data_IF_004335439698
#
_entry.id   IF_004335439698
#
_cell.length_a   1.000
_cell.length_b   1.000
_cell.length_c   1.000
_cell.angle_alpha   90.00
_cell.angle_beta   90.00
_cell.angle_gamma   90.00
#
_symmetry.space_group_name_H-M   'P 1'
#
loop_
_entity.id
_entity.type
_entity.pdbx_description
1 polymer ?
#
# COMPACT_ATOMS: atom_id res chain seq x y z
N UNK A 1 -78.87 -27.79 -60.35
CA UNK A 1 -77.91 -27.98 -61.17
C UNK A 1 -76.32 -28.79 -60.57
N UNK A 2 -76.11 -29.72 -60.53
CA UNK A 2 -74.57 -30.14 -61.03
C UNK A 2 -73.67 -29.67 -59.44
N UNK A 3 -73.27 -30.77 -58.92
CA UNK A 3 -72.28 -31.21 -58.90
C UNK A 3 -70.85 -30.51 -58.73
N UNK A 4 -69.78 -31.09 -58.06
CA UNK A 4 -69.17 -32.53 -57.82
C UNK A 4 -67.56 -32.77 -56.95
N UNK A 5 -67.36 -33.30 -56.67
CA UNK A 5 -67.01 -33.92 -55.37
C UNK A 5 -66.01 -35.07 -54.72
N UNK A 6 -65.58 -35.35 -53.03
CA UNK A 6 -64.43 -36.12 -52.63
C UNK A 6 -63.13 -35.72 -52.82
N UNK A 7 -62.34 -36.45 -52.39
CA UNK A 7 -62.00 -36.88 -50.70
C UNK A 7 -60.94 -37.60 -50.35
N UNK A 8 -60.03 -37.35 -49.51
CA UNK A 8 -59.06 -38.34 -48.84
C UNK A 8 -57.94 -39.14 -49.62
N UNK A 9 -56.90 -39.65 -49.10
CA UNK A 9 -56.04 -40.60 -48.57
C UNK A 9 -54.80 -40.11 -47.29
N UNK A 10 -54.14 -40.88 -46.73
CA UNK A 10 -53.91 -42.43 -46.36
C UNK A 10 -53.18 -43.11 -47.28
N UNK A 11 -52.01 -44.17 -46.83
CA UNK A 11 -51.55 -44.78 -45.47
C UNK A 11 -50.54 -45.57 -45.56
N UNK A 12 -49.62 -46.49 -45.02
CA UNK A 12 -49.28 -46.73 -43.88
C UNK A 12 -47.88 -47.15 -43.28
N UNK A 13 -47.47 -47.43 -42.15
CA UNK A 13 -46.71 -48.44 -41.98
C UNK A 13 -45.38 -48.00 -42.23
N UNK A 14 -44.49 -48.85 -41.66
CA UNK A 14 -44.17 -50.07 -40.62
C UNK A 14 -42.72 -49.68 -39.23
N UNK A 15 -42.90 -50.54 -38.10
CA UNK A 15 -42.01 -50.33 -37.46
C UNK A 15 -40.50 -51.35 -37.99
N UNK A 16 -39.43 -51.21 -37.57
CA UNK A 16 -38.52 -51.95 -37.42
C UNK A 16 -37.13 -51.54 -36.06
N UNK A 17 -36.71 -52.38 -35.08
CA UNK A 17 -36.06 -51.98 -33.98
C UNK A 17 -34.19 -52.21 -34.60
N UNK A 18 -33.17 -51.37 -33.77
CA UNK A 18 -31.64 -51.61 -34.11
C UNK A 18 -31.39 -51.05 -32.44
N UNK A 19 -29.85 -51.20 -31.95
CA UNK A 19 -29.87 -50.92 -30.76
C UNK A 19 -29.84 -49.74 -29.97
N UNK A 20 -29.92 -49.94 -28.61
CA UNK A 20 -29.39 -48.48 -27.60
C UNK A 20 -28.25 -49.76 -27.09
N UNK A 21 -27.37 -48.15 -27.43
CA UNK A 21 -25.40 -48.44 -27.61
C UNK A 21 -25.06 -47.33 -25.81
N UNK A 22 -25.05 -48.09 -24.79
CA UNK A 22 -25.08 -47.47 -23.78
C UNK A 22 -23.76 -46.93 -23.58
N UNK A 23 -23.34 -45.59 -24.16
CA UNK A 23 -22.08 -44.55 -23.97
C UNK A 23 -22.43 -43.93 -22.55
N UNK A 24 -21.54 -44.53 -21.40
CA UNK A 24 -21.44 -43.56 -20.29
C UNK A 24 -20.55 -42.61 -20.43
N UNK A 25 -21.17 -41.50 -21.08
CA UNK A 25 -20.54 -39.99 -21.48
C UNK A 25 -20.19 -39.76 -19.74
N UNK A 26 -18.86 -39.78 -19.40
CA UNK A 26 -18.25 -39.18 -17.80
C UNK A 26 -18.76 -38.07 -17.85
N UNK A 27 -19.69 -37.09 -17.48
CA UNK A 27 -19.83 -35.62 -17.16
C UNK A 27 -18.14 -34.81 -16.43
N UNK A 28 -17.76 -34.90 -17.16
CA UNK A 28 -16.06 -33.71 -16.68
C UNK A 28 -16.87 -32.47 -16.51
N UNK A 29 -17.13 -32.17 -14.93
CA UNK A 29 -17.71 -30.85 -14.75
C UNK A 29 -16.90 -30.08 -15.26
N UNK A 30 -16.59 -29.60 -16.05
CA UNK A 30 -15.69 -28.26 -16.41
C UNK A 30 -16.44 -26.91 -15.69
N UNK A 31 -16.14 -26.65 -14.32
CA UNK A 31 -16.26 -25.47 -13.66
C UNK A 31 -15.54 -24.47 -14.23
N UNK A 32 -16.07 -23.63 -15.30
CA UNK A 32 -15.92 -22.58 -15.79
C UNK A 32 -15.39 -21.60 -14.84
N UNK A 33 -14.60 -21.89 -14.10
CA UNK A 33 -14.31 -20.42 -12.73
C UNK A 33 -14.25 -18.89 -13.75
N UNK A 34 -15.45 -18.65 -13.66
CA UNK A 34 -15.23 -17.41 -14.19
C UNK A 34 -14.78 -15.93 -13.60
N UNK A 35 -13.62 -16.28 -13.25
CA UNK A 35 -13.08 -15.13 -12.29
C UNK A 35 -13.50 -13.70 -13.05
N UNK A 36 -14.06 -13.48 -11.73
CA UNK A 36 -14.64 -11.71 -11.93
C UNK A 36 -13.62 -11.03 -11.41
N UNK A 37 -13.00 -10.54 -12.46
CA UNK A 37 -11.78 -9.77 -12.23
C UNK A 37 -12.99 -8.44 -11.60
N UNK A 38 -12.71 -8.12 -11.04
CA UNK A 38 -12.68 -6.91 -10.28
C UNK A 38 -11.64 -5.86 -10.90
N UNK A 39 -11.93 -5.12 -11.74
CA UNK A 39 -10.65 -4.25 -11.69
C UNK A 39 -10.57 -3.08 -10.36
N UNK A 40 -9.52 -3.47 -10.39
CA UNK A 40 -8.69 -2.42 -9.45
C UNK A 40 -9.08 -1.32 -9.46
N UNK A 41 -9.53 -0.25 -8.25
CA UNK A 41 -10.50 0.74 -8.29
C UNK A 41 -9.09 1.70 -8.52
N UNK A 42 -9.18 3.04 -8.62
CA UNK A 42 -8.13 3.39 -9.30
C UNK A 42 -7.72 4.36 -7.95
N UNK A 43 -6.52 4.40 -7.88
CA UNK A 43 -5.50 5.23 -6.48
C UNK A 43 -5.95 6.55 -6.92
N UNK A 44 -6.56 6.75 -7.73
CA UNK A 44 -6.62 8.44 -8.16
C UNK A 44 -8.38 9.20 -8.22
N UNK A 45 -8.43 10.13 -7.84
CA UNK A 45 -9.65 10.82 -8.19
C UNK A 45 -9.95 10.24 -9.69
N UNK A 46 -11.70 9.89 -10.04
CA UNK A 46 -11.87 9.73 -11.07
C UNK A 46 -13.32 10.29 -11.87
N UNK A 47 -13.69 11.61 -10.61
CA UNK A 47 -14.94 12.35 -11.36
C UNK A 47 -14.44 13.70 -10.12
N UNK A 48 -15.10 14.35 -11.19
CA UNK A 48 -14.78 16.07 -11.10
C UNK A 48 -16.92 15.93 -10.53
N UNK A 49 -17.06 16.86 -9.84
CA UNK A 49 -17.99 17.16 -9.27
C UNK A 49 -18.75 18.58 -9.49
N UNK A 50 -18.15 19.20 -8.53
CA UNK A 50 -18.20 21.16 -8.85
C UNK A 50 -16.62 21.53 -9.13
N UNK A 51 -16.62 22.48 -9.95
CA UNK A 51 -15.79 23.39 -10.30
C UNK A 51 -15.92 24.62 -10.55
N UNK A 52 -16.05 25.60 -9.05
CA UNK A 52 -15.97 27.29 -9.28
C UNK A 52 -14.31 27.99 -9.23
N UNK A 53 -14.11 28.20 -10.71
CA UNK A 53 -12.55 28.85 -10.06
C UNK A 53 -12.86 30.60 -9.73
N UNK A 54 -12.16 31.21 -9.01
CA UNK A 54 -11.85 32.68 -8.74
C UNK A 54 -12.12 33.17 -10.08
N UNK A 55 -11.25 34.82 -9.88
CA UNK A 55 -11.24 35.43 -10.97
C UNK A 55 -9.88 35.64 -10.91
N UNK A 56 -9.07 34.68 -11.27
CA UNK A 56 -8.00 34.49 -11.90
C UNK A 56 -7.30 34.98 -13.30
N UNK A 57 -5.50 35.11 -13.24
CA UNK A 57 -4.60 35.28 -14.57
C UNK A 57 -4.87 33.84 -15.22
N UNK A 58 -4.90 32.58 -14.91
CA UNK A 58 -4.69 31.80 -15.26
C UNK A 58 -6.27 31.17 -15.86
N UNK A 59 -7.42 31.30 -15.03
CA UNK A 59 -8.65 31.20 -15.47
C UNK A 59 -9.40 31.19 -16.36
N UNK A 60 -9.30 32.52 -17.24
CA UNK A 60 -9.25 32.50 -19.31
C UNK A 60 -8.43 31.54 -19.79
N UNK A 61 -7.43 30.85 -19.68
CA UNK A 61 -6.79 30.18 -20.58
C UNK A 61 -6.83 28.59 -20.18
N UNK A 62 -6.92 27.92 -21.64
CA UNK A 62 -7.85 26.67 -21.78
C UNK A 62 -6.53 25.74 -21.55
N UNK A 63 -4.98 26.39 -21.06
CA UNK A 63 -4.59 24.90 -20.98
C UNK A 63 -4.31 24.84 -19.04
N UNK A 64 -5.00 25.86 -18.32
CA UNK A 64 -5.34 26.10 -16.88
C UNK A 64 -6.88 25.58 -16.39
N UNK A 65 -7.76 26.12 -17.31
CA UNK A 65 -9.34 26.17 -17.04
C UNK A 65 -10.31 25.09 -17.48
N UNK A 66 -9.00 23.52 -17.65
CA UNK A 66 -9.90 22.30 -17.90
C UNK A 66 -9.47 21.05 -16.32
N UNK A 67 -10.94 21.35 -15.63
CA UNK A 67 -11.51 20.54 -14.59
C UNK A 67 -10.77 19.03 -14.69
N UNK A 68 -10.99 18.47 -15.67
CA UNK A 68 -11.27 16.65 -15.88
C UNK A 68 -9.49 16.61 -15.52
N UNK A 69 -8.63 17.73 -15.76
CA UNK A 69 -6.94 17.45 -15.75
C UNK A 69 -6.74 16.44 -14.53
N UNK A 70 -7.55 16.86 -13.48
CA UNK A 70 -6.84 16.43 -11.66
C UNK A 70 -7.56 15.44 -11.65
N UNK A 71 -7.30 14.37 -12.83
CA UNK A 71 -8.39 12.91 -12.72
C UNK A 71 -6.97 12.17 -13.05
N UNK A 72 -7.13 11.21 -12.54
CA UNK A 72 -6.02 10.06 -12.88
C UNK A 72 -4.53 10.44 -12.62
N UNK A 73 -3.70 10.22 -13.32
CA UNK A 73 -2.12 10.17 -12.19
C UNK A 73 -1.53 11.66 -12.75
N UNK A 74 -0.47 12.27 -11.95
CA UNK A 74 -0.14 13.58 -12.00
C UNK A 74 1.09 13.32 -12.55
N UNK A 75 1.21 14.88 -13.44
CA UNK A 75 2.62 15.14 -14.49
C UNK A 75 3.55 15.60 -13.75
N UNK A 76 4.25 15.29 -12.77
CA UNK A 76 5.41 16.10 -12.09
C UNK A 76 6.83 16.64 -12.90
N UNK A 77 7.37 16.87 -11.87
CA UNK A 77 8.50 17.87 -13.34
C UNK A 77 9.97 17.55 -11.91
N UNK A 78 10.60 18.86 -11.32
CA UNK A 78 11.65 18.60 -10.49
C UNK A 78 10.90 19.72 -8.95
N UNK A 79 11.89 19.68 -8.56
CA UNK A 79 11.43 20.45 -7.24
C UNK A 79 11.72 21.89 -7.66
N UNK A 80 12.00 22.35 -8.37
CA UNK A 80 12.92 23.47 -8.87
C UNK A 80 12.53 24.35 -10.24
N UNK A 81 11.79 23.09 -11.04
CA UNK A 81 10.92 22.97 -12.03
C UNK A 81 9.99 22.35 -12.51
N UNK A 82 8.53 22.50 -11.99
CA UNK A 82 7.57 21.40 -11.94
C UNK A 82 7.16 21.81 -13.83
N UNK A 83 6.19 20.48 -13.98
CA UNK A 83 5.56 20.18 -15.00
C UNK A 83 4.03 20.92 -15.00
N UNK A 84 4.09 21.85 -15.78
CA UNK A 84 2.69 22.64 -15.24
C UNK A 84 1.31 22.59 -16.76
N UNK A 85 1.27 20.92 -17.20
CA UNK A 85 0.73 20.32 -18.35
C UNK A 85 -0.55 19.52 -17.69
N UNK A 86 -1.20 18.86 -16.38
CA UNK A 86 -2.38 18.71 -16.40
C UNK A 86 -2.84 19.40 -14.97
N UNK A 87 -2.46 20.80 -14.44
CA UNK A 87 -2.85 21.21 -13.87
C UNK A 87 -4.53 22.18 -14.12
N UNK A 88 -5.03 22.20 -13.32
CA UNK A 88 -6.40 23.05 -12.88
C UNK A 88 -5.92 24.50 -11.85
N UNK A 89 -6.30 25.25 -12.60
CA UNK A 89 -5.99 26.58 -11.67
C UNK A 89 -7.45 26.38 -10.76
N UNK A 90 -7.23 27.26 -9.35
CA UNK A 90 -8.60 27.44 -8.61
C UNK A 90 -8.66 28.65 -8.92
N UNK A 91 -7.52 29.88 -8.85
CA UNK A 91 -7.75 31.38 -9.13
C UNK A 91 -8.19 32.14 -7.55
N UNK A 92 -8.16 32.72 -7.03
CA UNK A 92 -8.52 33.65 -5.84
C UNK A 92 -9.42 33.65 -5.19
N UNK A 93 -9.43 32.26 -4.58
CA UNK A 93 -10.56 31.76 -3.68
C UNK A 93 -12.01 31.06 -4.45
N UNK A 94 -11.18 30.29 -5.82
CA UNK A 94 -11.87 29.31 -5.99
C UNK A 94 -11.32 27.80 -5.20
N UNK A 95 -12.42 26.83 -6.11
CA UNK A 95 -12.04 25.68 -5.72
C UNK A 95 -12.96 24.68 -6.48
N UNK A 96 -12.72 23.49 -6.36
CA UNK A 96 -12.93 21.87 -7.22
C UNK A 96 -13.24 20.74 -6.21
N UNK A 97 -14.34 20.91 -6.45
CA UNK A 97 -14.91 19.52 -5.97
C UNK A 97 -14.61 17.88 -6.54
N UNK A 98 -13.64 16.91 -6.12
CA UNK A 98 -13.19 15.86 -6.85
C UNK A 98 -14.09 14.16 -5.94
N UNK A 99 -14.03 13.22 -6.74
CA UNK A 99 -14.35 12.22 -5.94
C UNK A 99 -13.84 10.52 -6.26
N UNK A 100 -13.65 9.79 -5.70
CA UNK A 100 -12.97 8.50 -5.94
C UNK A 100 -14.13 7.61 -6.45
N UNK A 101 -13.82 6.09 -6.88
CA UNK A 101 -14.61 5.42 -7.16
C UNK A 101 -15.36 4.30 -5.97
N UNK A 102 -14.36 4.64 -5.01
CA UNK A 102 -14.68 4.06 -3.90
C UNK A 102 -14.33 5.09 -2.33
N UNK A 103 -14.62 4.37 -1.14
CA UNK A 103 -14.36 5.25 -0.24
C UNK A 103 -12.42 4.92 0.17
N UNK A 104 -12.04 6.28 0.46
CA UNK A 104 -10.84 6.62 1.20
C UNK A 104 -10.93 6.19 2.75
N UNK A 105 -10.36 5.54 3.36
CA UNK A 105 -10.46 5.08 4.92
C UNK A 105 -8.87 5.51 5.16
N UNK A 106 -9.59 6.31 6.76
CA UNK A 106 -8.78 6.48 8.01
C UNK A 106 -8.32 4.96 8.19
N UNK A 107 -6.49 4.85 7.91
CA UNK A 107 -6.21 4.10 8.51
C UNK A 107 -4.66 4.50 8.58
N UNK A 108 -4.39 4.65 9.91
CA UNK A 108 -3.18 5.27 11.11
C UNK A 108 -1.66 3.64 10.73
N UNK A 109 -2.30 3.23 10.06
CA UNK A 109 -0.99 2.19 9.47
C UNK A 109 -0.44 2.27 8.46
N UNK A 110 -1.65 3.31 7.63
CA UNK A 110 -0.59 3.83 6.46
C UNK A 110 0.89 4.26 6.41
N UNK A 111 1.63 4.86 5.56
CA UNK A 111 2.76 5.79 5.84
C UNK A 111 2.01 7.03 6.46
N UNK A 112 3.23 7.06 7.52
CA UNK A 112 3.14 8.30 8.70
C UNK A 112 1.71 8.67 8.80
N UNK A 113 0.67 7.96 8.58
CA UNK A 113 -0.45 7.67 9.45
C UNK A 113 -1.31 8.76 8.28
N UNK A 114 -1.09 9.02 6.65
CA UNK A 114 -1.59 9.62 5.77
C UNK A 114 -2.25 8.58 4.85
N UNK A 115 -3.36 9.07 4.52
CA UNK A 115 -4.42 8.57 3.71
C UNK A 115 -4.45 8.92 2.33
N UNK A 116 -3.98 10.08 2.37
CA UNK A 116 -3.96 10.72 0.82
C UNK A 116 -3.26 11.72 0.27
N UNK A 117 -3.05 12.07 -0.55
CA UNK A 117 -2.03 13.28 -1.24
C UNK A 117 -3.12 14.13 -2.38
N UNK A 118 -2.89 15.42 -2.16
CA UNK A 118 -3.24 16.77 -3.47
C UNK A 118 -1.71 16.85 -4.12
N UNK A 119 -1.54 17.07 -5.24
CA UNK A 119 -0.30 16.90 -6.29
C UNK A 119 -0.70 18.32 -6.93
N UNK A 120 -0.05 19.22 -6.99
CA UNK A 120 0.20 20.26 -7.28
C UNK A 120 2.06 21.01 -7.98
N UNK A 121 2.07 22.36 -8.37
CA UNK A 121 3.57 22.92 -8.97
C UNK A 121 4.47 23.87 -8.01
N UNK A 122 3.86 23.66 -6.84
CA UNK A 122 5.02 24.02 -6.05
C UNK A 122 6.46 24.41 -5.97
N UNK A 123 7.65 24.96 -5.89
CA UNK A 123 8.37 25.10 -6.02
C UNK A 123 9.41 25.48 -5.12
N UNK A 124 10.78 24.67 -5.02
CA UNK A 124 11.67 24.98 -4.05
C UNK A 124 12.73 26.03 -4.76
N UNK A 125 12.53 27.58 -4.23
CA UNK A 125 13.33 28.33 -4.82
C UNK A 125 14.96 28.64 -5.28
N UNK A 126 15.46 28.04 -6.70
CA UNK A 126 16.74 27.94 -6.18
C UNK A 126 17.31 26.27 -6.49
N UNK A 127 15.92 25.52 -5.78
CA UNK A 127 16.51 23.96 -4.99
C UNK A 127 16.08 24.28 -3.61
N UNK A 128 16.16 25.02 -2.45
CA UNK A 128 16.31 25.02 -1.58
C UNK A 128 14.68 24.91 -0.75
N UNK A 129 14.49 23.73 -0.18
CA UNK A 129 13.60 23.47 0.66
C UNK A 129 13.32 24.32 1.75
N UNK A 130 14.00 25.18 2.24
CA UNK A 130 13.68 26.22 3.16
C UNK A 130 12.96 27.24 2.73
N UNK A 131 12.67 27.45 1.48
CA UNK A 131 12.60 28.76 0.52
C UNK A 131 11.38 28.17 -0.69
N UNK A 132 10.23 28.60 -0.59
CA UNK A 132 9.22 28.02 -1.75
C UNK A 132 8.69 28.98 -2.18
N UNK A 133 7.94 28.72 -3.45
CA UNK A 133 6.58 29.72 -4.12
C UNK A 133 5.65 28.55 -3.40
N UNK A 134 4.70 28.97 -2.83
CA UNK A 134 3.47 28.41 -1.88
C UNK A 134 2.11 29.50 -2.37
N UNK A 135 1.37 28.31 -3.05
CA UNK A 135 0.05 28.47 -3.25
C UNK A 135 -1.09 27.85 -2.67
N UNK A 136 -0.77 28.11 -1.58
CA UNK A 136 -1.97 27.08 -0.51
C UNK A 136 -3.20 27.04 -0.78
N UNK A 137 -3.81 25.64 -0.76
CA UNK A 137 -5.09 25.32 -0.37
C UNK A 137 -5.59 24.67 0.37
N UNK A 138 -6.51 25.01 1.05
CA UNK A 138 -7.29 24.01 2.09
C UNK A 138 -7.63 22.48 1.63
N UNK A 139 -8.30 22.08 2.22
CA UNK A 139 -9.12 20.75 2.34
C UNK A 139 -10.04 19.84 2.98
N UNK A 140 -11.09 20.31 2.44
CA UNK A 140 -12.44 19.83 2.94
C UNK A 140 -12.94 18.04 2.40
N UNK A 141 -13.04 17.05 2.99
CA UNK A 141 -13.81 15.58 3.17
C UNK A 141 -14.63 15.68 3.73
N UNK A 142 -15.96 14.97 2.47
CA UNK A 142 -17.10 14.54 2.99
C UNK A 142 -17.69 12.81 2.81
N UNK A 143 -18.25 12.49 3.73
CA UNK A 143 -18.77 11.18 2.92
C UNK A 143 -19.92 10.97 2.44
N UNK A 144 -20.52 9.82 1.45
CA UNK A 144 -21.48 9.25 0.83
C UNK A 144 -21.94 9.10 1.94
N UNK A 145 -22.68 9.36 2.94
CA UNK A 145 -23.47 8.64 4.19
C UNK A 145 -25.10 8.51 4.21
N UNK A 146 -25.75 9.39 3.12
CA UNK A 146 -26.76 9.04 2.68
C UNK A 146 -26.91 8.30 1.43
N UNK A 147 -25.67 7.77 0.55
CA UNK A 147 -25.67 6.75 -0.36
C UNK A 147 -26.30 7.00 -1.46
N UNK A 148 -26.32 8.37 -1.82
CA UNK A 148 -26.06 8.96 -2.95
C UNK A 148 -25.70 9.25 -4.02
N UNK A 149 -24.28 9.07 -3.97
CA UNK A 149 -23.21 9.25 -4.48
C UNK A 149 -23.02 10.55 -5.01
N UNK A 150 -23.51 11.96 -4.75
CA UNK A 150 -23.58 13.27 -4.72
C UNK A 150 -22.59 14.30 -3.20
N UNK A 151 -22.21 15.04 -3.51
CA UNK A 151 -20.96 15.52 -2.57
C UNK A 151 -22.51 17.11 -1.55
N UNK A 152 -23.23 16.19 -1.32
CA UNK A 152 -24.31 16.64 -0.43
C UNK A 152 -24.71 16.56 0.97
N UNK A 153 -23.74 15.81 1.85
CA UNK A 153 -23.71 14.96 3.22
C UNK A 153 -22.55 16.27 3.75
N UNK A 154 -22.50 15.86 5.36
CA UNK A 154 -21.88 17.57 6.12
C UNK A 154 -20.06 17.15 5.36
N UNK A 155 -19.64 18.07 5.60
CA UNK A 155 -18.49 18.46 5.26
C UNK A 155 -17.42 19.03 6.59
N UNK A 156 -16.27 18.31 6.88
CA UNK A 156 -15.27 18.40 7.63
C UNK A 156 -13.73 18.96 7.72
N UNK A 157 -13.20 20.27 7.35
CA UNK A 157 -11.66 20.76 7.12
C UNK A 157 -10.75 19.75 7.91
N UNK A 158 -9.88 19.47 6.80
CA UNK A 158 -8.51 18.73 7.45
C UNK A 158 -7.79 19.62 7.73
N UNK A 159 -7.78 19.50 9.28
CA UNK A 159 -7.11 20.81 10.11
C UNK A 159 -5.75 21.51 9.77
N UNK A 160 -5.81 22.78 9.37
CA UNK A 160 -4.52 23.38 8.93
C UNK A 160 -3.66 23.80 10.17
N UNK A 161 -2.27 23.62 10.10
CA UNK A 161 -1.30 24.13 11.08
C UNK A 161 -1.57 25.90 11.54
N UNK A 162 -2.20 26.39 10.59
CA UNK A 162 -2.11 28.03 10.48
C UNK A 162 -3.90 28.07 9.91
N UNK A 163 -4.59 27.91 10.29
CA UNK A 163 -6.13 28.50 9.99
C UNK A 163 -6.00 29.24 8.85
N UNK A 164 -6.89 29.05 7.44
CA UNK A 164 -6.75 30.18 6.54
C UNK A 164 -7.00 31.57 7.07
N UNK A 165 -7.83 31.67 7.25
CA UNK A 165 -8.19 33.16 7.72
C UNK A 165 -7.11 33.82 8.34
N UNK A 166 -5.94 33.03 8.98
CA UNK A 166 -4.82 33.50 9.26
C UNK A 166 -3.73 33.78 8.93
N UNK A 167 -3.11 33.28 7.53
CA UNK A 167 -2.45 33.58 6.81
C UNK A 167 -2.31 34.96 6.47
N UNK A 168 -0.76 35.30 5.91
CA UNK A 168 -0.34 36.21 5.68
C UNK A 168 0.03 36.44 4.16
N UNK A 169 -0.23 37.39 3.44
CA UNK A 169 -0.49 37.35 1.68
C UNK A 169 1.04 38.19 1.47
N UNK A 170 1.32 37.83 0.44
CA UNK A 170 2.05 38.37 -0.64
C UNK A 170 1.74 39.64 -1.22
N UNK A 171 2.53 41.15 -0.88
CA UNK A 171 3.82 41.45 -0.70
C UNK A 171 4.18 41.48 0.64
N UNK A 172 3.81 41.09 1.52
CA UNK A 172 3.96 41.20 2.95
C UNK A 172 5.14 41.06 3.86
N UNK A 173 5.68 41.36 4.79
CA UNK A 173 6.85 40.92 5.18
C UNK A 173 6.33 39.41 6.63
N UNK A 174 7.16 38.58 5.99
CA UNK A 174 6.81 36.92 5.94
C UNK A 174 5.49 36.89 6.06
N UNK A 175 5.29 36.93 4.42
CA UNK A 175 4.05 36.07 4.29
C UNK A 175 4.09 34.32 4.16
N UNK A 176 2.96 33.77 4.09
CA UNK A 176 3.22 32.15 4.18
C UNK A 176 2.87 32.06 2.29
N UNK A 177 2.25 33.02 1.69
CA UNK A 177 1.83 32.72 0.33
C UNK A 177 3.16 33.49 -0.59
N UNK A 178 3.41 33.09 -2.08
CA UNK A 178 4.31 33.50 -3.10
C UNK A 178 6.03 32.91 -2.34
N UNK A 179 6.45 33.90 -2.24
CA UNK A 179 7.76 33.43 -2.34
C UNK A 179 8.26 33.38 -0.57
N UNK A 180 7.84 32.69 -0.19
CA UNK A 180 7.66 32.18 1.64
C UNK A 180 8.59 30.63 2.45
N UNK A 181 8.87 31.43 3.55
CA UNK A 181 9.43 30.04 4.42
C UNK A 181 8.51 29.36 5.29
N UNK A 182 7.41 29.84 5.56
CA UNK A 182 6.02 29.45 6.24
C UNK A 182 6.62 27.37 5.80
N UNK A 183 6.05 27.15 7.08
CA UNK A 183 5.66 25.58 7.01
C UNK A 183 4.84 25.78 7.30
N UNK A 184 3.63 24.80 6.36
CA UNK A 184 2.55 24.50 5.85
C UNK A 184 2.25 23.14 6.28
N UNK A 185 1.34 22.64 7.01
CA UNK A 185 1.10 21.36 6.94
C UNK A 185 -0.84 21.21 7.14
N UNK A 186 -0.85 19.87 6.46
CA UNK A 186 -2.66 19.48 6.16
C UNK A 186 -3.15 21.18 5.15
N UNK A 187 -1.94 21.17 3.83
CA UNK A 187 -2.47 22.58 2.73
C UNK A 187 -2.07 21.53 1.38
N UNK A 188 -2.16 21.68 0.84
CA UNK A 188 -1.37 21.32 -0.99
C UNK A 188 -0.86 22.44 -1.54
N UNK A 189 -0.16 22.84 -1.95
CA UNK A 189 0.48 23.24 -2.90
C UNK A 189 1.63 23.77 -1.81
N UNK A 190 2.58 22.75 -1.44
CA UNK A 190 3.66 23.28 -0.33
C UNK A 190 4.76 21.97 -0.79
N UNK A 191 4.25 20.93 -1.22
CA UNK A 191 5.24 20.01 -1.93
C UNK A 191 5.41 19.56 -3.07
N UNK A 192 6.61 20.19 -3.87
CA UNK A 192 6.66 19.73 -5.31
C UNK A 192 5.94 18.50 -6.28
N UNK A 193 5.91 18.28 -6.96
CA UNK A 193 5.15 17.11 -7.39
C UNK A 193 6.37 16.70 -8.63
N UNK A 194 7.34 15.56 -8.18
CA UNK A 194 8.71 14.77 -8.98
C UNK A 194 7.86 13.87 -10.35
N UNK A 195 8.47 13.77 -11.12
CA UNK A 195 8.43 13.10 -12.31
C UNK A 195 8.94 11.91 -12.51
N UNK A 196 7.93 11.09 -12.78
CA UNK A 196 7.34 9.74 -12.51
C UNK A 196 8.86 8.67 -13.22
N UNK A 197 9.50 8.16 -12.31
CA UNK A 197 10.90 7.72 -12.53
C UNK A 197 10.93 6.33 -13.56
N UNK A 198 12.15 6.24 -14.49
CA UNK A 198 11.72 5.08 -15.47
C UNK A 198 11.81 3.55 -14.54
N UNK A 199 10.82 3.02 -15.23
CA UNK A 199 10.22 1.37 -14.64
C UNK A 199 9.61 1.74 -13.25
N UNK A 200 9.13 2.56 -13.15
CA UNK A 200 7.77 2.69 -12.04
C UNK A 200 6.78 2.67 -12.45
N UNK A 201 5.32 2.32 -12.36
CA UNK A 201 4.20 2.64 -12.63
C UNK A 201 3.64 3.62 -11.40
N UNK A 202 2.32 4.59 -11.63
CA UNK A 202 2.35 5.79 -11.49
C UNK A 202 1.37 5.55 -9.94
N UNK A 203 1.34 4.38 -10.39
CA UNK A 203 0.47 3.81 -8.94
C UNK A 203 0.83 3.32 -7.77
N UNK A 204 2.50 2.69 -8.61
CA UNK A 204 3.44 3.04 -7.57
C UNK A 204 4.02 4.03 -6.62
N UNK A 205 4.20 5.00 -7.02
CA UNK A 205 4.93 6.41 -6.67
C UNK A 205 4.02 7.30 -6.32
N UNK A 206 3.01 7.43 -7.01
CA UNK A 206 1.85 8.54 -6.52
C UNK A 206 1.22 8.49 -5.31
N UNK A 207 1.53 7.37 -4.66
CA UNK A 207 0.54 7.16 -3.92
C UNK A 207 0.84 6.28 -2.42
N UNK A 208 2.41 6.81 -2.43
CA UNK A 208 3.62 6.75 -1.47
C UNK A 208 3.61 7.84 -0.31
N UNK A 209 3.21 8.80 0.01
CA UNK A 209 2.74 10.10 0.72
C UNK A 209 4.46 10.70 1.02
N UNK A 210 4.83 11.54 0.81
CA UNK A 210 5.53 12.10 1.81
C UNK A 210 5.75 12.27 3.02
N UNK A 211 6.29 12.99 4.04
CA UNK A 211 5.99 13.26 5.52
C UNK A 211 5.96 14.39 5.16
N UNK A 212 5.18 14.83 6.42
CA UNK A 212 4.77 16.48 7.24
C UNK A 212 6.19 17.40 7.51
N UNK A 213 6.27 18.32 6.84
CA UNK A 213 7.29 19.00 7.01
C UNK A 213 7.27 19.72 8.64
N UNK A 214 8.09 19.68 9.69
CA UNK A 214 8.27 20.13 10.45
C UNK A 214 9.12 21.71 10.96
N UNK A 215 8.74 22.69 11.95
CA UNK A 215 9.53 23.65 12.27
C UNK A 215 10.79 23.37 13.25
N UNK A 216 11.61 23.36 12.70
CA UNK A 216 13.13 23.33 13.18
C UNK A 216 13.58 21.70 12.71
N UNK A 217 13.29 20.67 11.89
CA UNK A 217 14.00 19.33 11.46
C UNK A 217 14.05 19.76 10.07
N UNK A 218 15.01 20.01 9.58
CA UNK A 218 15.46 20.19 7.91
C UNK A 218 15.44 18.78 7.24
N UNK A 219 15.43 17.65 7.95
CA UNK A 219 15.01 16.76 7.24
C UNK A 219 13.26 15.98 6.82
N UNK A 220 12.81 16.83 7.31
CA UNK A 220 11.56 16.69 7.51
C UNK A 220 11.06 17.65 6.57
N UNK A 221 11.74 18.79 5.48
CA UNK A 221 11.45 19.39 4.37
C UNK A 221 12.02 18.75 3.07
N UNK A 222 12.70 17.66 3.11
CA UNK A 222 12.73 16.95 2.22
C UNK A 222 11.76 15.98 1.44
N UNK A 223 11.57 15.53 0.46
CA UNK A 223 10.29 14.56 -0.12
C UNK A 223 11.22 12.95 0.46
N UNK A 224 10.52 12.54 0.61
CA UNK A 224 11.44 10.98 1.27
C UNK A 224 11.23 9.64 0.13
N UNK A 225 12.12 9.21 0.55
CA UNK A 225 12.59 8.34 -0.81
C UNK A 225 11.69 7.42 -0.97
N UNK A 226 11.32 7.30 -2.55
CA UNK A 226 10.04 6.91 -2.82
C UNK A 226 8.85 7.42 -3.56
N UNK A 227 8.81 8.39 -2.97
CA UNK A 227 7.92 9.65 -2.84
C UNK A 227 7.90 10.21 -4.25
N UNK A 228 6.31 10.08 -4.95
CA UNK A 228 6.47 11.26 -5.93
C UNK A 228 6.28 12.58 -5.81
N UNK A 229 6.50 13.14 -3.80
CA UNK A 229 6.22 14.82 -3.65
C UNK A 229 4.67 14.55 -3.51
N UNK A 230 3.72 16.06 -3.61
CA UNK A 230 2.61 16.16 -3.34
C UNK A 230 2.61 16.38 -1.33
N UNK A 231 1.61 16.81 -1.30
CA UNK A 231 0.78 17.03 -0.02
C UNK A 231 0.01 16.33 0.45
N UNK A 232 0.61 15.72 1.68
CA UNK A 232 0.07 14.46 1.98
C UNK A 232 -0.91 14.75 3.62
N UNK A 233 -1.67 13.64 4.05
CA UNK A 233 -3.22 14.15 5.04
C UNK A 233 -3.62 12.94 5.41
N UNK A 234 -3.68 13.26 6.88
CA UNK A 234 -4.42 12.19 7.99
C UNK A 234 -6.28 12.43 7.96
N UNK A 235 -6.84 11.80 7.79
CA UNK A 235 -8.52 12.13 7.46
C UNK A 235 -8.88 11.93 9.59
N UNK A 236 -7.73 11.91 10.48
CA UNK A 236 -8.39 11.61 11.88
C UNK A 236 -7.66 13.09 12.25
N UNK A 237 -7.35 13.95 11.23
CA UNK A 237 -7.23 15.81 11.22
C UNK A 237 -8.39 16.24 11.03
N UNK A 238 -9.65 15.62 10.23
CA UNK A 238 -10.57 16.52 9.99
C UNK A 238 -11.50 16.44 11.55
N UNK A 239 -11.89 17.91 11.25
CA UNK A 239 -12.59 19.00 12.28
C UNK A 239 -14.08 19.04 11.94
N UNK A 240 -15.08 19.57 12.50
CA UNK A 240 -16.64 19.88 11.85
C UNK A 240 -15.95 21.47 11.77
N UNK A 241 -16.22 22.33 10.79
CA UNK A 241 -16.27 23.33 10.47
C UNK A 241 -17.72 24.14 10.65
N UNK A 242 -17.48 25.58 10.59
CA UNK A 242 -18.56 26.74 10.33
C UNK A 242 -18.89 27.22 9.02
N UNK A 243 -18.18 27.36 8.07
CA UNK A 243 -17.97 27.81 7.27
C UNK A 243 -16.59 27.11 6.16
N UNK A 244 -16.69 26.80 5.28
CA UNK A 244 -15.37 26.80 4.45
C UNK A 244 -13.96 27.53 5.19
N UNK A 245 -12.97 26.10 5.63
CA UNK A 245 -11.89 26.70 6.13
C UNK A 245 -11.86 27.24 7.08
N UNK A 246 -12.79 27.70 8.13
CA UNK A 246 -13.14 27.76 9.44
C UNK A 246 -13.86 26.63 10.26
N UNK A 247 -12.67 26.25 11.51
CA UNK A 247 -13.05 25.32 12.31
C UNK A 247 -13.73 25.65 13.62
N UNK A 248 -15.21 25.08 13.93
CA UNK A 248 -15.84 25.47 14.92
C UNK A 248 -14.89 25.35 16.42
N UNK A 249 -15.63 26.36 17.17
CA UNK A 249 -14.90 26.22 18.58
C UNK A 249 -15.87 25.60 20.13
N UNK A 250 -15.04 25.25 20.66
CA UNK A 250 -13.75 24.39 20.57
C UNK A 250 -13.56 23.80 19.65
N UNK A 251 -12.69 23.27 19.04
CA UNK A 251 -11.88 22.37 17.90
C UNK A 251 -12.71 20.82 18.32
N UNK A 252 -13.21 20.25 17.32
CA UNK A 252 -14.10 18.72 17.57
C UNK A 252 -13.68 18.22 16.19
N UNK A 253 -12.63 17.11 16.64
CA UNK A 253 -12.33 16.04 15.61
C UNK A 253 -13.97 15.24 15.05
N UNK A 254 -13.50 15.06 13.88
CA UNK A 254 -14.87 14.19 12.75
C UNK A 254 -14.74 13.05 13.42
N UNK A 255 -14.13 12.23 13.37
CA UNK A 255 -14.02 11.20 13.53
C UNK A 255 -14.44 10.37 12.73
N UNK A 256 -14.83 10.58 11.18
CA UNK A 256 -15.05 9.59 10.13
C UNK A 256 -14.26 9.08 10.09
N UNK A 257 -14.48 7.84 9.56
CA UNK A 257 -13.53 6.41 9.28
C UNK A 257 -13.34 6.25 7.55
N UNK A 258 -14.00 7.15 6.88
CA UNK A 258 -13.75 7.58 5.81
C UNK A 258 -14.33 8.58 5.14
N UNK A 259 -13.59 9.13 3.66
CA UNK A 259 -14.47 10.01 2.70
C UNK A 259 -14.73 8.85 1.50
N UNK A 260 -15.20 10.00 1.08
CA UNK A 260 -15.56 9.75 -0.79
C UNK A 260 -15.74 11.02 -1.37
N UNK A 261 -15.85 12.07 -1.02
CA UNK A 261 -15.91 13.41 -1.97
C UNK A 261 -15.08 14.65 -1.03
N UNK A 262 -14.04 15.20 -1.99
CA UNK A 262 -12.57 15.87 -1.46
C UNK A 262 -13.23 17.79 -2.13
N UNK A 263 -13.22 18.70 -1.88
CA UNK A 263 -13.49 20.24 -2.09
C UNK A 263 -11.81 20.33 -1.53
N UNK A 264 -10.93 20.86 -2.69
CA UNK A 264 -9.83 21.62 -2.80
C UNK A 264 -10.15 23.06 -2.71
N UNK A 265 -10.33 24.21 -1.56
CA UNK A 265 -10.27 25.84 -1.91
C UNK A 265 -8.88 25.95 -1.96
N UNK A 266 -8.98 27.48 -2.61
CA UNK A 266 -7.96 28.10 -2.49
C UNK A 266 -7.80 29.33 -1.53
N UNK A 267 -6.59 29.15 -0.54
CA UNK A 267 -6.57 29.55 0.77
C UNK A 267 -6.70 30.72 1.71
N UNK A 268 -6.39 32.35 0.60
CA UNK A 268 -6.36 33.27 0.50
C UNK A 268 -6.42 34.43 -0.49
N UNK A 269 -7.85 34.82 -0.03
CA UNK A 269 -8.19 35.61 -1.16
C UNK A 269 -7.75 37.62 -1.55
N UNK A 270 -7.36 37.22 -2.73
CA UNK A 270 -6.92 38.81 -2.58
C UNK A 270 -5.06 39.20 -2.61
N UNK A 271 -4.69 38.11 -2.32
CA UNK A 271 -3.03 38.56 -2.19
C UNK A 271 -2.51 37.96 -3.69
N UNK A 272 -0.99 38.32 -3.69
CA UNK A 272 -0.34 38.65 -5.33
C UNK A 272 1.17 38.98 -5.18
N UNK A 273 2.01 38.32 -6.67
CA UNK A 273 3.57 38.52 -5.91
C UNK A 273 4.04 39.39 -7.25
N UNK A 274 2.91 41.00 -6.91
CA UNK A 274 3.96 42.22 -7.85
C UNK A 274 3.63 42.20 -9.77
N UNK A 275 4.78 41.42 -10.02
CA UNK A 275 4.55 41.47 -11.58
C UNK A 275 3.95 40.13 -11.95
N UNK A 276 3.93 38.89 -11.13
CA UNK A 276 3.69 37.78 -11.33
C UNK A 276 2.00 37.41 -11.03
N UNK A 277 1.67 38.43 -11.00
CA UNK A 277 -0.23 38.31 -10.37
C UNK A 277 -0.48 38.05 -9.18
N UNK A 278 -1.77 38.07 -9.65
CA UNK A 278 -1.82 36.79 -8.66
C UNK A 278 -1.70 35.46 -8.28
N UNK A 279 -1.49 35.07 -6.33
CA UNK A 279 -1.29 33.75 -6.23
C UNK A 279 -2.39 32.77 -6.17
N UNK A 280 -2.44 31.61 -6.62
CA UNK A 280 -3.70 30.69 -6.78
C UNK A 280 -3.18 29.10 -6.81
N UNK A 281 -3.94 28.55 -6.33
CA UNK A 281 -3.86 27.61 -6.27
C UNK A 281 -3.78 26.54 -7.69
N UNK A 282 -3.00 25.62 -7.93
CA UNK A 282 -2.70 24.70 -9.24
C UNK A 282 -2.69 23.03 -9.49
N UNK A 283 -4.06 22.41 -9.38
CA UNK A 283 -3.74 21.30 -8.98
C UNK A 283 -3.82 20.25 -10.02
N UNK A 284 -2.90 19.30 -9.65
CA UNK A 284 -2.37 18.11 -11.19
C UNK A 284 -3.24 17.42 -10.57
N UNK A 285 -3.29 16.72 -10.22
CA UNK A 285 -3.96 15.19 -9.18
C UNK A 285 -4.43 15.37 -7.52
N UNK A 286 -5.32 14.27 -7.53
CA UNK A 286 -5.49 13.65 -6.22
C UNK A 286 -4.80 12.25 -6.48
N UNK A 287 -4.40 11.50 -5.27
CA UNK A 287 -4.73 10.29 -5.26
C UNK A 287 -5.26 9.55 -3.74
N UNK A 288 -5.39 8.64 -3.53
CA UNK A 288 -4.92 7.83 -2.17
C UNK A 288 -3.66 7.54 -1.86
N UNK A 289 -3.50 7.18 -0.34
CA UNK A 289 -2.62 6.64 -0.25
C UNK A 289 -2.74 5.50 -0.26
N UNK A 290 -1.73 4.17 -1.04
CA UNK A 290 -1.25 2.70 -1.64
C UNK A 290 -1.80 2.39 0.02
N UNK A 291 -2.21 2.09 0.76
CA UNK A 291 -2.20 1.29 2.25
C UNK A 291 -1.79 -0.18 2.16
N UNK A 292 -0.82 -0.59 2.48
CA UNK A 292 0.14 -1.23 2.25
C UNK A 292 -0.65 -2.68 1.82
N UNK A 293 -1.67 -3.40 2.69
CA UNK A 293 -2.79 -4.08 2.12
C UNK A 293 -2.59 -4.80 0.74
N UNK A 294 -1.73 -3.80 -0.17
CA UNK A 294 -1.41 -4.82 -1.71
C UNK A 294 -1.34 -6.21 -1.31
N UNK A 295 -2.50 -6.73 -2.00
CA UNK A 295 -2.31 -8.05 -1.77
C UNK A 295 -1.09 -8.81 -2.39
N UNK A 296 -0.27 -8.60 -2.60
CA UNK A 296 1.35 -9.31 -3.45
C UNK A 296 1.39 -10.18 -2.20
N UNK A 297 1.79 -11.53 -2.89
CA UNK A 297 1.79 -12.25 -1.78
C UNK A 297 3.37 -12.57 -1.72
N UNK A 298 4.17 -13.33 -0.94
CA UNK A 298 5.51 -13.12 -0.83
C UNK A 298 6.51 -14.01 -1.77
N UNK A 299 5.43 -15.21 -2.18
CA UNK A 299 5.82 -16.22 -3.49
C UNK A 299 5.28 -15.10 -4.57
N UNK A 300 5.24 -13.98 -4.92
CA UNK A 300 5.17 -13.03 -5.97
C UNK A 300 6.60 -12.11 -6.14
N UNK A 301 6.77 -11.66 -4.91
CA UNK A 301 7.38 -10.51 -4.58
C UNK A 301 8.97 -11.17 -4.66
N UNK A 302 9.65 -12.37 -4.64
CA UNK A 302 10.21 -13.55 -4.48
C UNK A 302 11.11 -13.98 -6.00
N UNK A 303 10.08 -13.22 -6.98
CA UNK A 303 10.35 -13.60 -8.38
C UNK A 303 10.75 -12.34 -9.11
N UNK A 304 10.91 -11.05 -8.17
CA UNK A 304 11.20 -9.72 -9.12
C UNK A 304 12.93 -9.91 -8.58
N UNK A 305 13.32 -9.13 -9.75
CA UNK A 305 15.11 -9.10 -9.77
C UNK A 305 15.54 -8.38 -8.27
N UNK A 306 16.47 -8.86 -7.71
CA UNK A 306 17.13 -8.57 -6.86
C UNK A 306 17.83 -6.78 -6.74
N UNK A 307 17.12 -5.75 -6.17
CA UNK A 307 17.52 -4.87 -6.61
C UNK A 307 16.08 -4.09 -6.59
N UNK A 308 14.82 -4.76 -6.96
CA UNK A 308 13.63 -4.23 -6.71
C UNK A 308 12.94 -3.77 -5.57
N UNK A 309 12.35 -3.09 -5.14
CA UNK A 309 11.12 -1.99 -3.97
C UNK A 309 10.60 -3.04 -4.24
N UNK A 310 10.10 -3.94 -2.54
CA UNK A 310 8.71 -4.17 -2.75
C UNK A 310 7.95 -3.68 -1.47
N UNK A 311 6.47 -3.79 -1.55
CA UNK A 311 5.68 -3.30 -0.41
C UNK A 311 4.77 -4.77 -0.15
N UNK A 312 4.78 -5.22 1.05
CA UNK A 312 3.96 -6.42 1.75
C UNK A 312 3.09 -5.93 2.80
N UNK A 313 1.86 -6.42 2.56
CA UNK A 313 1.19 -6.26 4.12
C UNK A 313 0.35 -7.69 4.21
N UNK A 314 -0.53 -7.29 5.53
CA UNK A 314 -1.17 -8.18 6.44
C UNK A 314 -0.41 -9.48 6.99
N UNK A 315 1.19 -9.71 6.55
CA UNK A 315 2.07 -10.39 6.50
C UNK A 315 2.21 -10.91 8.32
N UNK A 316 1.83 -12.00 8.77
CA UNK A 316 2.24 -12.37 10.32
C UNK A 316 3.65 -12.33 10.64
N UNK A 317 4.13 -11.55 11.36
CA UNK A 317 5.62 -11.89 11.89
C UNK A 317 5.46 -13.32 13.27
N UNK A 318 6.71 -14.32 12.63
CA UNK A 318 6.74 -15.48 12.66
C UNK A 318 7.65 -16.23 13.89
N UNK A 319 8.64 -14.63 13.85
CA UNK A 319 9.84 -14.96 14.62
C UNK A 319 10.96 -13.73 14.33
N UNK A 320 11.11 -13.29 15.88
CA UNK A 320 11.82 -12.31 16.05
C UNK A 320 13.31 -12.44 16.30
N UNK A 321 14.18 -11.62 15.60
CA UNK A 321 16.09 -12.20 16.16
C UNK A 321 16.65 -10.64 16.11
N UNK A 322 17.59 -10.44 16.75
CA UNK A 322 18.67 -9.61 16.40
C UNK A 322 18.94 -9.20 15.15
N UNK A 323 18.29 -7.86 14.61
CA UNK A 323 18.67 -7.49 13.09
C UNK A 323 17.57 -8.20 12.11
N UNK A 324 17.10 -9.20 12.41
CA UNK A 324 16.40 -9.69 11.46
C UNK A 324 14.73 -10.06 11.94
N UNK A 325 13.93 -10.08 11.25
CA UNK A 325 12.22 -10.74 11.41
C UNK A 325 12.18 -11.45 10.27
N UNK A 326 11.01 -12.58 10.93
CA UNK A 326 10.62 -13.20 9.49
C UNK A 326 9.19 -12.93 9.52
N UNK A 327 8.14 -13.12 8.78
CA UNK A 327 7.15 -12.99 8.25
C UNK A 327 6.17 -13.34 7.37
N UNK A 328 5.38 -14.18 7.13
CA UNK A 328 5.01 -15.03 6.28
C UNK A 328 3.33 -15.00 6.04
N UNK A 329 2.65 -15.46 5.13
CA UNK A 329 1.35 -15.50 4.61
C UNK A 329 0.69 -16.08 6.21
N UNK A 330 -0.90 -15.75 6.38
CA UNK A 330 -1.63 -16.11 7.24
C UNK A 330 -2.17 -17.66 6.90
N UNK A 331 -1.92 -18.01 5.43
CA UNK A 331 -2.22 -19.39 4.92
C UNK A 331 -1.18 -19.94 4.76
N UNK A 332 0.02 -19.95 5.15
CA UNK A 332 1.82 -19.95 5.22
C UNK A 332 1.97 -20.90 3.97
N UNK A 333 1.61 -20.24 3.21
CA UNK A 333 1.90 -20.42 1.63
C UNK A 333 3.10 -19.91 1.35
N UNK A 334 3.77 -19.07 1.78
CA UNK A 334 5.46 -18.20 2.22
C UNK A 334 5.64 -17.43 3.33
N UNK A 335 6.91 -17.35 2.92
CA UNK A 335 7.32 -16.33 4.34
C UNK A 335 8.82 -16.16 3.77
N UNK A 336 9.39 -15.25 4.28
CA UNK A 336 10.79 -14.34 4.06
C UNK A 336 11.09 -13.50 5.22
N UNK A 337 12.60 -13.42 5.21
CA UNK A 337 12.71 -12.57 6.14
C UNK A 337 13.43 -11.54 5.70
N UNK A 338 13.38 -10.74 6.81
CA UNK A 338 13.39 -8.85 6.88
C UNK A 338 14.74 -8.55 7.73
N UNK A 339 15.59 -7.96 7.22
CA UNK A 339 16.23 -7.03 7.87
C UNK A 339 15.93 -5.89 8.40
N UNK A 340 15.59 -5.50 9.84
CA UNK A 340 15.06 -4.16 9.94
C UNK A 340 16.25 -4.51 11.59
N UNK A 341 15.39 -2.88 11.92
CA UNK A 341 15.93 -2.60 13.57
C UNK A 341 14.12 -2.40 14.11
N UNK A 342 13.42 -2.50 13.39
CA UNK A 342 11.93 -2.33 14.01
C UNK A 342 11.69 -3.13 15.38
N UNK A 343 10.67 -2.43 16.08
CA UNK A 343 10.31 -3.10 17.70
C UNK A 343 9.16 -3.82 16.95
N UNK A 344 8.96 -5.08 17.19
CA UNK A 344 7.47 -5.71 16.55
C UNK A 344 7.45 -7.24 17.42
N UNK A 345 6.16 -7.75 17.79
CA UNK A 345 6.39 -8.57 18.87
C UNK A 345 5.42 -10.16 17.57
N UNK A 346 6.12 -11.26 18.05
CA UNK A 346 5.55 -12.56 17.40
C UNK A 346 3.79 -12.47 17.20
N UNK A 347 3.35 -12.59 16.12
CA UNK A 347 2.18 -12.10 16.03
C UNK A 347 1.92 -11.21 15.65
N UNK A 348 2.38 -10.14 15.72
CA UNK A 348 2.60 -8.96 14.73
C UNK A 348 1.89 -9.48 13.26
N UNK A 349 0.83 -8.14 13.08
CA UNK A 349 0.66 -8.20 11.88
C UNK A 349 1.21 -6.95 10.91
N UNK A 350 2.31 -7.09 10.28
CA UNK A 350 2.87 -5.92 9.63
C UNK A 350 3.13 -5.66 8.21
N UNK A 351 3.05 -4.52 7.38
CA UNK A 351 3.42 -3.76 6.70
C UNK A 351 4.65 -3.45 6.77
N UNK A 352 5.73 -4.03 5.42
CA UNK A 352 7.03 -4.01 5.04
C UNK A 352 7.54 -3.40 3.84
N UNK A 353 8.20 -2.38 3.89
CA UNK A 353 8.59 -1.78 2.34
C UNK A 353 9.91 -1.94 2.48
N UNK A 354 10.87 -2.70 1.26
CA UNK A 354 12.65 -3.07 1.55
C UNK A 354 12.48 -3.16 0.00
N UNK A 355 14.28 -3.49 0.28
CA UNK A 355 14.66 -3.79 -1.09
C UNK A 355 14.69 -5.26 -1.37
N UNK A 356 14.77 -6.13 -2.45
CA UNK A 356 14.89 -7.39 -3.27
C UNK A 356 16.35 -7.06 -2.43
N UNK A 357 16.94 -8.43 -2.05
CA UNK A 357 18.10 -8.86 -1.63
C UNK A 357 18.65 -10.12 -1.68
N UNK A 358 19.82 -11.19 -2.43
CA UNK A 358 19.96 -12.27 -2.25
C UNK A 358 21.56 -12.19 -1.43
N UNK A 359 21.44 -13.16 -0.42
CA UNK A 359 22.32 -13.72 0.32
C UNK A 359 22.57 -15.48 0.61
N UNK A 360 23.79 -15.71 0.24
CA UNK A 360 23.79 -17.25 0.62
C UNK A 360 22.68 -18.33 -0.41
N UNK A 361 21.96 -17.61 -1.56
CA UNK A 361 20.61 -18.41 -1.79
C UNK A 361 19.43 -17.89 -0.83
N UNK A 362 19.39 -17.26 -0.15
CA UNK A 362 17.89 -17.10 0.39
C UNK A 362 17.62 -15.28 0.28
N UNK A 363 16.54 -15.36 -0.91
CA UNK A 363 15.58 -14.08 -0.82
C UNK A 363 15.07 -13.75 0.00
N UNK A 364 15.85 -12.27 0.47
CA UNK A 364 15.31 -11.39 1.71
C UNK A 364 14.80 -10.13 1.30
N UNK A 365 14.44 -9.61 2.58
CA UNK A 365 14.25 -7.49 2.29
C UNK A 365 15.40 -7.31 3.11
N UNK A 366 16.04 -6.33 2.33
CA UNK A 366 17.01 -4.87 3.04
C UNK A 366 16.76 -3.98 2.95
N UNK A 367 17.31 -3.01 4.07
CA UNK A 367 16.83 -1.57 3.75
C UNK A 367 15.36 -1.15 4.50
N UNK A 368 15.23 -1.97 4.85
CA UNK A 368 13.12 -2.49 5.22
C UNK A 368 12.75 -1.56 6.59
N UNK A 369 11.69 -0.55 6.06
CA UNK A 369 10.96 0.04 7.05
C UNK A 369 9.59 -0.78 7.56
N UNK A 370 9.55 -1.20 9.02
CA UNK A 370 8.40 -2.08 9.23
C UNK A 370 7.07 -1.34 9.97
N UNK A 371 5.81 -1.78 9.77
CA UNK A 371 5.05 -0.66 9.81
C UNK A 371 3.67 -2.26 10.91
N UNK A 372 3.40 -1.69 12.07
CA UNK A 372 2.53 -2.73 13.01
C UNK A 372 1.35 -1.91 12.25
N UNK A 373 0.50 -3.63 12.18
CA UNK A 373 -0.90 -2.87 11.22
C UNK A 373 -1.76 -3.90 12.35
N UNK A 374 -1.40 -4.87 13.53
CA UNK A 374 -2.34 -5.07 14.26
C UNK A 374 -1.52 -5.93 15.29
N UNK A 375 -1.94 -6.34 16.50
CA UNK A 375 -1.22 -7.10 17.45
C UNK A 375 -1.90 -8.42 17.80
N UNK A 376 -1.51 -9.84 17.66
CA UNK A 376 -2.45 -10.62 17.57
C UNK A 376 -1.55 -12.63 17.83
N UNK A 377 -2.39 -13.58 17.96
CA UNK A 377 -1.80 -14.55 18.27
C UNK A 377 -0.50 -15.37 16.99
N UNK A 378 0.34 -15.48 17.44
CA UNK A 378 1.60 -15.93 16.47
C UNK A 378 0.69 -17.02 15.58
N UNK A 379 1.40 -17.09 14.31
CA UNK A 379 0.84 -18.17 13.18
C UNK A 379 1.20 -19.82 14.29
N UNK A 380 0.18 -20.32 13.56
CA UNK A 380 0.96 -22.08 14.04
C UNK A 380 1.76 -22.89 12.98
N UNK A 381 2.38 -23.21 12.87
CA UNK A 381 3.54 -23.82 12.59
C UNK A 381 3.51 -24.83 11.80
N UNK A 382 3.85 -24.96 10.16
CA UNK A 382 3.34 -25.87 9.45
C UNK A 382 4.52 -27.29 9.75
N UNK A 383 3.85 -28.39 10.23
CA UNK A 383 4.25 -29.86 10.33
C UNK A 383 4.85 -30.17 9.08
N UNK A 384 5.93 -30.68 9.12
CA UNK A 384 6.52 -31.11 8.03
C UNK A 384 7.92 -32.18 8.60
N UNK A 385 8.21 -33.43 7.52
CA UNK A 385 9.43 -34.34 7.64
C UNK A 385 10.52 -33.62 6.79
N UNK A 386 11.40 -34.04 7.54
CA UNK A 386 12.98 -33.45 7.57
C UNK A 386 13.34 -33.31 5.96
N UNK A 387 12.66 -34.09 5.18
CA UNK A 387 13.02 -34.09 3.62
C UNK A 387 12.73 -33.28 3.35
N UNK A 388 11.98 -32.86 3.57
CA UNK A 388 10.47 -31.89 3.06
C UNK A 388 10.93 -30.33 3.55
N UNK A 389 12.22 -29.35 3.98
CA UNK A 389 12.15 -28.72 4.49
C UNK A 389 13.73 -28.59 3.25
N UNK A 390 13.73 -29.03 2.51
CA UNK A 390 14.79 -28.78 1.20
C UNK A 390 14.34 -29.42 0.26
N UNK A 391 14.03 -28.78 -1.18
CA UNK A 391 14.51 -28.85 -2.46
C UNK A 391 14.06 -28.43 -3.64
N UNK A 392 14.33 -29.06 -4.50
CA UNK A 392 13.86 -28.65 -5.86
C UNK A 392 12.40 -28.36 -6.21
N UNK A 393 11.50 -27.00 -5.85
CA UNK A 393 10.20 -26.85 -6.14
C UNK A 393 9.98 -25.53 -4.99
N UNK A 394 8.99 -26.13 -4.63
CA UNK A 394 8.30 -24.96 -3.50
C UNK A 394 9.55 -24.97 -2.48
N UNK A 395 9.76 -24.05 -1.38
CA UNK A 395 10.91 -24.05 -0.71
C UNK A 395 10.24 -23.53 0.62
N UNK A 396 10.26 -24.16 1.61
CA UNK A 396 9.96 -23.72 3.01
C UNK A 396 10.59 -22.49 3.89
N UNK A 397 11.67 -22.27 3.30
CA UNK A 397 12.52 -20.95 3.93
C UNK A 397 11.99 -19.87 3.81
N UNK A 398 11.68 -19.32 5.13
CA UNK A 398 10.87 -18.44 5.77
C UNK A 398 10.14 -18.48 5.91
N UNK A 399 9.09 -19.83 6.18
CA UNK A 399 7.87 -20.62 6.90
C UNK A 399 8.38 -20.81 8.37
N UNK A 400 7.91 -20.44 9.20
CA UNK A 400 7.74 -20.79 10.80
C UNK A 400 7.11 -22.68 10.53
N UNK A 401 7.63 -24.14 11.55
CA UNK A 401 7.74 -25.30 10.66
C UNK A 401 7.84 -25.32 11.96
N UNK A 402 7.15 -26.77 11.82
CA UNK A 402 7.47 -28.11 13.25
C UNK A 402 8.26 -29.30 12.46
N UNK A 403 9.62 -29.93 12.98
CA UNK A 403 9.81 -31.13 12.74
C UNK A 403 9.98 -32.02 14.21
N UNK A 404 10.19 -33.04 14.12
CA UNK A 404 10.16 -34.18 15.10
C UNK A 404 11.63 -35.07 14.70
N UNK A 405 11.79 -36.16 15.96
CA UNK A 405 12.90 -37.18 15.62
C UNK A 405 13.89 -37.52 16.58
N UNK A 406 15.28 -38.04 16.51
CA UNK A 406 15.98 -38.63 17.30
C UNK A 406 16.93 -37.12 17.38
N UNK A 407 17.41 -36.56 18.52
CA UNK A 407 18.54 -36.08 18.72
C UNK A 407 19.88 -36.61 18.03
N UNK A 408 20.98 -36.52 16.73
CA UNK A 408 21.67 -37.37 16.59
C UNK A 408 23.10 -36.58 16.95
N UNK A 409 23.10 -35.24 17.07
CA UNK A 409 24.08 -34.97 17.47
C UNK A 409 24.14 -33.20 18.36
N UNK A 410 24.86 -32.62 19.33
CA UNK A 410 25.22 -31.54 19.65
C UNK A 410 26.40 -30.92 20.02
N UNK A 411 26.42 -29.44 19.59
CA UNK A 411 27.46 -28.51 19.73
C UNK A 411 26.80 -27.54 21.09
N UNK A 412 27.88 -26.49 20.76
CA UNK A 412 27.61 -25.50 21.82
C UNK A 412 25.80 -24.50 21.89
N UNK A 413 25.61 -24.39 20.00
CA UNK A 413 24.76 -23.33 19.89
C UNK A 413 23.66 -24.03 18.90
N UNK A 414 24.14 -25.53 18.43
CA UNK A 414 23.52 -25.99 17.26
C UNK A 414 23.68 -27.63 17.88
N UNK A 415 22.28 -28.61 17.20
CA UNK A 415 21.80 -30.07 17.41
C UNK A 415 21.41 -30.19 15.95
N UNK A 416 21.40 -31.63 15.83
CA UNK A 416 20.97 -32.09 14.46
C UNK A 416 19.63 -33.29 14.93
N UNK A 417 18.62 -33.33 14.07
CA UNK A 417 17.11 -33.69 14.77
C UNK A 417 17.24 -34.86 13.03
N UNK A 418 16.87 -36.37 13.05
CA UNK A 418 16.66 -36.58 12.18
C UNK A 418 15.32 -37.99 12.28
N UNK A 419 14.45 -37.75 11.23
CA UNK A 419 12.78 -38.39 11.99
C UNK A 419 13.17 -39.58 11.22
N UNK A 420 14.38 -39.93 10.19
CA UNK A 420 14.86 -41.07 9.47
C UNK A 420 14.75 -40.46 7.69
N UNK A 421 14.34 -39.87 7.23
CA UNK A 421 14.08 -39.58 6.01
C UNK A 421 15.11 -38.61 5.60
N UNK A 422 16.20 -38.29 6.04
CA UNK A 422 17.32 -38.14 5.76
C UNK A 422 18.68 -38.98 5.89
N UNK A 423 19.75 -38.63 4.74
CA UNK A 423 20.72 -40.01 4.76
C UNK A 423 22.24 -39.48 6.05
N UNK A 424 22.06 -37.84 6.36
CA UNK A 424 22.82 -37.37 6.78
C UNK A 424 22.30 -37.46 8.53
N UNK A 425 23.13 -36.43 9.41
CA UNK A 425 22.87 -36.07 10.52
C UNK A 425 21.52 -35.76 10.90
N UNK A 426 21.20 -35.29 10.06
CA UNK A 426 19.74 -34.68 10.27
C UNK A 426 19.35 -33.30 9.80
N UNK A 427 18.07 -32.71 10.18
CA UNK A 427 17.95 -31.42 10.65
C UNK A 427 18.86 -30.97 11.17
N UNK A 428 19.65 -29.68 10.86
CA UNK A 428 20.42 -28.88 11.76
C UNK A 428 19.56 -27.51 12.26
N UNK A 429 19.44 -27.55 13.84
CA UNK A 429 18.93 -26.90 14.63
C UNK A 429 19.61 -25.58 15.46
N UNK A 430 19.95 -24.54 14.55
CA UNK A 430 20.60 -23.41 15.48
C UNK A 430 19.68 -22.64 16.40
N UNK A 431 20.22 -22.54 17.71
CA UNK A 431 19.90 -22.18 18.78
C UNK A 431 20.79 -21.46 19.91
N UNK A 432 21.50 -20.60 18.87
CA UNK A 432 22.53 -19.84 19.81
C UNK A 432 22.12 -18.93 21.41
N UNK A 433 22.55 -19.53 22.09
CA UNK A 433 22.12 -18.93 23.77
C UNK A 433 21.14 -20.06 24.37
N UNK A 434 20.84 -20.73 24.04
CA UNK A 434 19.82 -21.80 24.36
C UNK A 434 20.52 -23.06 25.06
N UNK A 435 19.78 -23.87 25.00
CA UNK A 435 20.38 -25.75 25.83
C UNK A 435 20.31 -26.48 24.92
N UNK A 436 21.25 -26.84 24.24
CA UNK A 436 21.19 -27.79 22.98
C UNK A 436 20.95 -29.87 23.71
N UNK A 437 19.57 -29.97 23.05
CA UNK A 437 19.03 -31.21 23.92
C UNK A 437 20.56 -32.12 24.16
N UNK A 438 20.69 -33.29 24.43
CA UNK A 438 21.73 -34.45 24.19
C UNK A 438 21.00 -35.60 23.62
N UNK A 439 22.04 -35.87 22.47
CA UNK A 439 22.05 -36.99 21.75
C UNK A 439 21.28 -38.34 22.52
N UNK A 440 20.53 -39.12 21.33
CA UNK A 440 19.70 -40.06 21.52
C UNK A 440 18.50 -39.60 22.19
N UNK A 441 17.83 -38.63 22.67
CA UNK A 441 16.36 -37.76 22.71
C UNK A 441 15.68 -37.81 21.66
N UNK A 442 14.30 -38.20 21.52
CA UNK A 442 13.17 -37.81 20.78
C UNK A 442 12.91 -36.04 21.36
N UNK A 443 12.88 -35.32 20.19
CA UNK A 443 12.26 -34.18 20.18
C UNK A 443 11.20 -33.66 19.01
N UNK A 444 10.85 -32.55 19.26
CA UNK A 444 9.82 -32.14 18.51
C UNK A 444 10.33 -30.47 18.78
N UNK A 445 10.61 -30.26 17.55
CA UNK A 445 11.30 -28.92 17.34
C UNK A 445 10.42 -27.76 16.53
N UNK A 446 10.15 -26.71 16.76
CA UNK A 446 9.62 -25.85 16.29
C UNK A 446 10.40 -24.36 15.92
N UNK A 447 10.26 -23.56 14.70
CA UNK A 447 11.47 -22.87 14.52
C UNK A 447 11.38 -22.04 12.98
N UNK A 448 11.84 -21.16 12.32
CA UNK A 448 12.19 -20.82 10.32
C UNK A 448 12.60 -21.91 10.24
N UNK A 449 12.34 -22.32 9.06
CA UNK A 449 12.87 -22.97 8.27
C UNK A 449 14.26 -21.87 7.28
N UNK A 450 15.03 -22.06 7.11
CA UNK A 450 16.64 -21.03 6.84
C UNK A 450 17.51 -22.33 5.56
N UNK A 451 17.64 -21.40 4.73
CA UNK A 451 19.07 -22.28 4.21
C UNK A 451 20.06 -22.11 4.86
N UNK A 452 21.34 -23.50 4.62
CA UNK A 452 22.20 -23.42 4.96
C UNK A 452 22.96 -24.60 3.86
N UNK A 453 24.10 -23.41 3.45
CA UNK A 453 25.15 -24.07 2.80
C UNK A 453 25.82 -24.79 3.93
N UNK A 454 26.49 -26.19 3.46
CA UNK A 454 27.74 -26.69 3.91
C UNK A 454 28.86 -26.49 3.21
N UNK A 455 29.91 -26.83 3.92
CA UNK A 455 31.57 -26.53 3.10
C UNK A 455 31.47 -27.55 1.87
N UNK A 456 31.70 -27.37 0.72
CA UNK A 456 31.40 -27.95 -0.59
C UNK A 456 30.24 -27.47 -1.39
N UNK A 457 29.30 -26.41 -0.77
CA UNK A 457 28.17 -25.97 -2.00
C UNK A 457 27.40 -26.69 -1.53
N UNK A 458 27.31 -27.85 -1.33
CA UNK A 458 25.32 -28.79 -0.99
C UNK A 458 24.62 -28.09 0.13
N UNK A 459 23.75 -27.73 -0.17
CA UNK A 459 22.20 -27.04 0.54
C UNK A 459 22.01 -28.31 1.78
N UNK A 460 21.81 -28.14 3.11
CA UNK A 460 21.34 -28.72 3.90
C UNK A 460 19.22 -27.78 4.57
N UNK A 461 18.98 -29.31 5.08
CA UNK A 461 17.85 -28.80 5.68
C UNK A 461 18.26 -27.77 7.01
N UNK A 462 17.57 -26.85 7.25
CA UNK A 462 18.15 -26.13 8.83
C UNK A 462 16.73 -25.05 9.48
N UNK A 463 16.97 -25.30 11.07
CA UNK A 463 15.83 -24.40 11.50
C UNK A 463 16.72 -23.43 12.61
N UNK A 464 16.32 -21.99 12.43
CA UNK A 464 16.31 -21.27 13.66
C UNK A 464 15.82 -21.37 14.29
N UNK A 465 15.63 -21.88 15.99
CA UNK A 465 14.93 -21.56 16.73
C UNK A 465 14.73 -20.31 17.58
N UNK A 466 13.71 -19.83 18.01
CA UNK A 466 13.26 -18.54 18.60
C UNK A 466 13.63 -18.38 20.02
N UNK A 467 13.02 -19.36 21.06
CA UNK A 467 13.12 -19.24 22.28
C UNK A 467 13.26 -20.91 22.88
N UNK A 468 13.62 -21.40 24.20
CA UNK A 468 13.39 -22.60 24.40
C UNK A 468 12.17 -23.64 24.36
N UNK A 469 11.15 -22.73 24.08
CA UNK A 469 9.73 -23.33 24.44
C UNK A 469 9.66 -24.48 22.64
N UNK A 470 10.58 -23.32 21.85
CA UNK A 470 10.21 -24.22 20.75
C UNK A 470 11.32 -25.66 20.95
N UNK A 471 11.87 -25.67 21.47
CA UNK A 471 12.72 -27.29 21.30
C UNK A 471 11.63 -27.99 22.84
N UNK A 472 10.69 -28.90 22.47
CA UNK A 472 9.80 -29.78 23.35
C UNK A 472 10.82 -31.50 22.81
N UNK A 473 11.74 -31.87 24.50
CA UNK A 473 11.84 -33.24 24.50
C UNK A 473 10.44 -34.21 24.73
N UNK A 474 10.50 -35.38 24.30
CA UNK A 474 9.16 -36.67 24.31
C UNK A 474 10.19 -37.92 25.47
N UNK A 475 9.88 -37.64 26.83
CA UNK A 475 10.28 -39.09 27.69
C UNK A 475 9.70 -40.08 27.36
#
# INVERSE_FOLDING_TARGET
MHEKTKRLCWTSVRNTFLPVILVWATCFGISLVTSCSRLEASPFASVVYEYVPGPGQWVNNPKFNDPLKVLGAPQGGTVSSPCNESLVTLGDGGHIVVGFDHPIWDDPRNPHGLDFIVFGNPAWVGGDPTFRWQEPAFVEISMDKNGNGLPDDEWYLVLPNKVPGTLVGSPAENCDTGYSSTVLRNYAEYTPTLALPPGKTAEEFYTFPDRQSFEGDPSSLLIDEGSGGGDAFDIADAVVETSPGVPAQPITHANIPCFHFMRITDALIGDSAGILGEISAEIDAVSCVSSLTGTTPIGAAKKQSPGSVVALAGKVVSAVFAGDIFIQEEDRSCGIRVRTSAAVEEGDRVAVIGTLADENDEVFLDNARVYVMASGTPPKPLATVGHSLHGTGLSTAGLLVTVWGTVTLSGDDYFFVNDGSLDEVGVRVHCPGLTPPPAGQFAIITGVSIPEKQAGGQMRPALRVRNENDIRILQ
#
